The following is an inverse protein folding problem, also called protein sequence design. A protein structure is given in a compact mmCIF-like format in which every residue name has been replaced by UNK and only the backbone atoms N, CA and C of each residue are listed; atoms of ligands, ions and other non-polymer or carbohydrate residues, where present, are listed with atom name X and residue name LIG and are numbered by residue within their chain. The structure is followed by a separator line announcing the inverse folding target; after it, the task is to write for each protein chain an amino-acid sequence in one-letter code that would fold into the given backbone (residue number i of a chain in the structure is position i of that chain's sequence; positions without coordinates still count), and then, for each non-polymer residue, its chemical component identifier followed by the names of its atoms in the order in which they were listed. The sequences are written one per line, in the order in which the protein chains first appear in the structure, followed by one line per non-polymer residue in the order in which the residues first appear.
data_IF_168643126833
#
_entry.id   IF_168643126833
#
_cell.length_a   1.000
_cell.length_b   1.000
_cell.length_c   1.000
_cell.angle_alpha   90.00
_cell.angle_beta   90.00
_cell.angle_gamma   90.00
#
_symmetry.space_group_name_H-M   'P 1'
#
loop_
_entity.id
_entity.type
_entity.pdbx_description
1 polymer ?
#
# COMPACT_ATOMS: atom_id res chain seq x y z
N UNK A 1 61.59 0.70 -22.68
CA UNK A 1 59.89 0.77 -22.26
C UNK A 1 59.95 1.49 -21.06
N UNK A 2 60.05 2.53 -20.75
CA UNK A 2 60.18 3.19 -19.50
C UNK A 2 59.53 3.21 -18.39
N UNK A 3 59.72 2.74 -17.03
CA UNK A 3 58.85 2.33 -16.12
C UNK A 3 57.63 3.81 -15.60
N UNK A 4 58.21 4.99 -15.85
CA UNK A 4 57.91 6.10 -15.69
C UNK A 4 56.58 5.84 -16.57
N UNK A 5 56.69 5.96 -17.61
CA UNK A 5 55.56 5.81 -18.50
C UNK A 5 54.48 4.52 -18.25
N UNK A 6 54.83 3.57 -17.80
CA UNK A 6 54.05 2.12 -17.24
C UNK A 6 53.37 2.98 -16.15
N UNK A 7 54.03 3.30 -15.00
CA UNK A 7 53.20 4.02 -13.84
C UNK A 7 52.37 4.92 -14.13
N UNK A 8 52.44 5.71 -14.86
CA UNK A 8 51.40 6.95 -15.22
C UNK A 8 50.52 6.13 -16.29
N UNK A 9 50.60 5.40 -17.22
CA UNK A 9 49.22 5.03 -17.86
C UNK A 9 48.77 3.51 -16.73
N UNK A 10 49.40 3.19 -15.74
CA UNK A 10 48.29 2.33 -14.70
C UNK A 10 48.06 3.80 -13.90
N UNK A 11 48.11 4.64 -13.47
CA UNK A 11 47.64 5.91 -12.76
C UNK A 11 46.55 6.45 -13.09
N UNK A 12 46.57 6.54 -14.71
CA UNK A 12 45.67 7.04 -15.17
C UNK A 12 44.53 6.41 -15.74
N UNK A 13 44.80 4.87 -15.49
CA UNK A 13 43.89 3.74 -16.03
C UNK A 13 43.38 3.21 -14.70
N UNK A 14 43.85 3.51 -13.49
CA UNK A 14 42.76 3.47 -12.39
C UNK A 14 41.57 4.56 -12.18
N UNK A 15 42.18 5.95 -12.21
CA UNK A 15 41.27 7.07 -12.05
C UNK A 15 40.21 7.07 -12.68
N UNK A 16 40.33 6.51 -14.01
CA UNK A 16 39.24 6.54 -14.84
C UNK A 16 38.21 5.19 -14.98
N UNK A 17 38.59 4.49 -13.93
CA UNK A 17 37.81 3.07 -13.02
C UNK A 17 36.64 3.89 -11.97
N UNK A 18 37.88 4.52 -11.32
CA UNK A 18 36.80 5.04 -9.97
C UNK A 18 35.81 5.87 -10.48
N UNK A 19 36.17 7.20 -11.77
CA UNK A 19 35.08 8.14 -11.33
C UNK A 19 33.62 7.16 -12.43
N UNK A 20 33.81 6.18 -12.87
CA UNK A 20 32.85 5.57 -13.70
C UNK A 20 32.31 5.16 -12.60
N UNK A 21 32.30 4.73 -11.57
CA UNK A 21 31.88 3.97 -10.58
C UNK A 21 30.97 4.58 -9.98
N UNK A 22 30.49 6.22 -9.44
CA UNK A 22 29.75 6.59 -8.78
C UNK A 22 28.44 6.55 -9.57
N UNK A 23 28.36 7.08 -10.75
CA UNK A 23 26.57 6.14 -11.57
C UNK A 23 26.45 5.37 -11.20
N UNK A 24 27.20 4.16 -10.75
CA UNK A 24 26.36 3.11 -11.10
C UNK A 24 25.58 2.38 -8.84
N UNK A 25 26.94 3.49 -8.27
CA UNK A 25 26.76 3.58 -6.95
C UNK A 25 24.97 4.14 -6.57
N UNK A 26 24.96 5.26 -7.14
CA UNK A 26 23.70 5.89 -7.40
C UNK A 26 22.57 4.86 -7.62
N UNK A 27 23.07 4.65 -8.89
CA UNK A 27 21.90 3.46 -9.65
C UNK A 27 21.14 2.70 -8.36
N UNK A 28 22.76 1.96 -7.60
CA UNK A 28 22.34 0.76 -6.72
C UNK A 28 21.83 1.04 -5.27
N UNK A 29 21.66 2.45 -5.04
CA UNK A 29 21.40 3.00 -3.56
C UNK A 29 19.97 2.60 -3.80
N UNK A 30 19.58 3.80 -5.68
CA UNK A 30 17.81 3.80 -5.27
C UNK A 30 17.25 3.12 -5.21
N UNK A 31 17.92 1.81 -6.52
CA UNK A 31 17.40 0.47 -6.52
C UNK A 31 17.47 -0.27 -4.84
N UNK A 32 17.98 -0.25 -4.21
CA UNK A 32 18.61 -0.50 -3.19
C UNK A 32 17.21 -0.26 -1.48
N UNK A 33 16.81 1.20 -1.98
CA UNK A 33 16.00 2.29 -1.02
C UNK A 33 14.63 1.43 -1.82
N UNK A 34 14.24 1.58 -3.19
CA UNK A 34 13.52 1.36 -3.32
C UNK A 34 12.81 -0.23 -3.10
N UNK A 35 14.06 -1.12 -3.32
CA UNK A 35 13.69 -2.74 -2.78
C UNK A 35 13.28 -3.12 -0.78
N UNK A 36 14.09 -1.63 -0.46
CA UNK A 36 13.88 -1.76 1.35
C UNK A 36 12.72 -1.09 1.60
N UNK A 37 12.33 -0.26 0.77
CA UNK A 37 10.63 0.06 0.80
C UNK A 37 9.45 -1.12 0.53
N UNK A 38 9.95 -1.43 -0.69
CA UNK A 38 8.83 -2.82 -0.90
C UNK A 38 8.88 -3.67 0.33
N UNK A 39 10.25 -4.13 0.65
CA UNK A 39 10.75 -5.00 1.59
C UNK A 39 9.90 -5.05 2.74
N UNK A 40 9.84 -3.41 3.51
CA UNK A 40 9.66 -3.21 4.57
C UNK A 40 8.15 -3.53 4.88
N UNK A 41 7.07 -3.91 3.74
CA UNK A 41 6.02 -4.32 3.85
C UNK A 41 5.24 -2.87 4.09
N UNK A 42 3.66 -2.95 4.54
CA UNK A 42 2.44 -2.44 4.81
C UNK A 42 2.09 -3.22 5.81
N UNK A 43 2.35 -2.36 7.05
CA UNK A 43 1.52 -3.21 8.22
C UNK A 43 -0.01 -2.19 8.39
N UNK A 44 -0.76 -3.24 7.98
CA UNK A 44 -1.87 -2.72 8.22
C UNK A 44 -2.58 -3.04 9.68
N UNK A 45 -3.07 -1.93 10.57
CA UNK A 45 -3.89 -2.36 11.58
C UNK A 45 -4.83 -3.31 11.47
N UNK A 46 -5.21 -3.19 12.58
CA UNK A 46 -6.23 -4.23 11.98
C UNK A 46 -7.90 -3.64 12.62
N UNK A 47 -8.64 -4.26 11.11
CA UNK A 47 -9.74 -3.84 10.77
C UNK A 47 -10.49 -3.69 12.19
N UNK A 48 -11.69 -2.39 12.46
CA UNK A 48 -12.10 -2.61 13.52
C UNK A 48 -13.48 -3.77 13.78
N UNK A 49 -13.86 -4.46 14.72
CA UNK A 49 -14.95 -5.54 15.00
C UNK A 49 -16.26 -4.60 14.28
N UNK A 50 -16.54 -3.79 14.66
CA UNK A 50 -17.79 -3.34 14.48
C UNK A 50 -18.24 -2.90 13.00
N UNK A 51 -16.93 -2.55 12.18
CA UNK A 51 -16.72 -2.07 11.05
C UNK A 51 -17.74 -3.55 10.17
N UNK A 52 -17.43 -4.69 10.55
CA UNK A 52 -18.30 -6.19 10.17
C UNK A 52 -19.27 -6.32 10.35
N UNK A 53 -19.89 -5.65 11.13
CA UNK A 53 -21.63 -5.95 11.43
C UNK A 53 -22.23 -5.04 10.73
N UNK A 54 -22.74 -5.45 9.97
CA UNK A 54 -24.03 -3.97 9.14
C UNK A 54 -24.91 -3.94 10.45
N UNK A 55 -25.38 -3.16 10.28
CA UNK A 55 -26.78 -2.23 10.80
C UNK A 55 -27.99 -2.69 10.09
N UNK A 56 -28.92 -3.00 11.93
CA UNK A 56 -30.28 -3.74 11.58
C UNK A 56 -31.27 -2.82 10.79
N UNK A 57 -31.87 -3.07 10.10
CA UNK A 57 -33.23 -2.38 9.90
C UNK A 57 -34.21 -2.31 10.87
N UNK A 58 -34.96 -1.31 11.26
CA UNK A 58 -35.83 -1.42 12.11
C UNK A 58 -37.21 -1.90 11.78
N UNK A 59 -37.55 -2.38 12.92
CA UNK A 59 -38.68 -3.24 12.02
C UNK A 59 -40.22 -2.31 11.93
N UNK A 60 -40.98 -3.05 10.73
CA UNK A 60 -42.27 -2.61 10.37
C UNK A 60 -43.20 -2.76 11.56
N UNK A 61 -43.66 -2.09 11.65
CA UNK A 61 -45.33 -2.46 12.75
C UNK A 61 -46.77 -1.74 11.72
N UNK A 62 -47.25 -2.68 11.43
CA UNK A 62 -48.76 -2.69 10.94
C UNK A 62 -49.52 -1.14 11.57
N UNK A 63 -49.86 -0.29 11.38
CA UNK A 63 -50.71 1.11 11.76
C UNK A 63 -49.55 2.03 12.31
N UNK A 64 -48.73 2.14 12.29
CA UNK A 64 -47.99 3.84 11.96
C UNK A 64 -47.96 4.29 10.85
N UNK A 65 -48.24 5.43 11.26
CA UNK A 65 -48.92 6.77 10.08
C UNK A 65 -47.27 7.12 9.53
N UNK A 66 -46.23 6.23 8.73
CA UNK A 66 -44.98 6.97 8.04
C UNK A 66 -44.21 6.70 6.96
N UNK A 67 -45.34 5.45 6.05
CA UNK A 67 -44.34 4.92 5.32
C UNK A 67 -43.41 5.47 4.19
N UNK A 68 -43.57 6.04 3.89
CA UNK A 68 -42.64 7.19 2.89
C UNK A 68 -41.61 7.23 3.25
N UNK A 69 -41.64 7.41 4.70
CA UNK A 69 -40.30 8.00 5.44
C UNK A 69 -39.58 7.11 5.77
N UNK A 70 -40.38 6.00 6.12
CA UNK A 70 -39.31 4.83 6.50
C UNK A 70 -39.03 4.17 5.50
N UNK A 71 -39.34 3.51 4.02
CA UNK A 71 -39.01 3.60 3.31
C UNK A 71 -37.53 3.82 2.86
N UNK A 72 -37.93 5.57 2.14
CA UNK A 72 -37.13 6.28 2.26
C UNK A 72 -35.08 5.95 3.21
N UNK A 73 -35.73 5.95 4.99
CA UNK A 73 -34.65 5.99 5.47
C UNK A 73 -33.71 4.28 5.65
N UNK A 74 -34.90 3.15 5.16
CA UNK A 74 -34.60 2.06 4.83
C UNK A 74 -33.52 1.87 3.79
N UNK A 75 -34.13 2.59 2.46
CA UNK A 75 -32.87 2.74 1.28
C UNK A 75 -31.53 3.47 1.56
N UNK A 76 -32.02 4.28 2.67
CA UNK A 76 -30.28 5.06 2.97
C UNK A 76 -29.99 3.90 3.58
N UNK A 77 -30.25 3.43 4.64
CA UNK A 77 -29.81 2.61 5.64
C UNK A 77 -28.95 1.53 4.65
N UNK A 78 -29.47 0.76 3.66
CA UNK A 78 -29.51 -0.08 2.69
C UNK A 78 -28.29 0.31 1.60
N UNK A 79 -27.95 1.40 1.11
CA UNK A 79 -26.46 2.47 0.87
C UNK A 79 -25.65 2.17 1.53
N UNK A 80 -25.76 2.88 2.86
CA UNK A 80 -24.85 2.65 3.79
C UNK A 80 -23.96 0.85 4.27
N UNK A 81 -24.62 0.58 4.17
CA UNK A 81 -24.57 -1.22 4.41
C UNK A 81 -23.55 -1.57 3.51
N UNK A 82 -24.23 -1.40 2.10
CA UNK A 82 -23.68 -1.65 0.89
C UNK A 82 -22.11 -0.58 0.77
N UNK A 83 -22.21 0.01 1.31
CA UNK A 83 -20.92 1.32 1.13
C UNK A 83 -19.94 0.36 2.39
N UNK A 84 -20.46 -0.04 3.26
CA UNK A 84 -19.27 -0.51 4.49
C UNK A 84 -19.18 -1.81 3.82
N UNK A 85 -19.80 -2.90 3.38
CA UNK A 85 -18.94 -4.00 3.10
C UNK A 85 -18.13 -4.00 1.89
N UNK A 86 -18.65 -2.96 1.12
CA UNK A 86 -17.18 -2.66 -0.38
C UNK A 86 -16.10 -1.91 0.63
N UNK A 87 -16.13 -1.27 1.19
CA UNK A 87 -15.10 -0.64 2.16
C UNK A 87 -14.45 -2.03 3.19
N UNK A 88 -15.07 -3.22 3.54
CA UNK A 88 -14.52 -4.05 4.53
C UNK A 88 -13.85 -4.97 3.59
N UNK A 89 -14.61 -5.15 2.52
CA UNK A 89 -14.36 -6.20 0.76
C UNK A 89 -12.61 -5.56 0.59
N UNK A 90 -12.42 -4.29 0.60
CA UNK A 90 -11.19 -3.33 -0.12
C UNK A 90 -10.40 -3.47 0.98
N UNK A 91 -10.29 -3.48 2.03
CA UNK A 91 -9.48 -3.45 3.12
C UNK A 91 -8.91 -5.49 3.13
N UNK A 92 -9.81 -6.42 3.43
CA UNK A 92 -9.92 -7.68 3.27
C UNK A 92 -9.11 -7.76 2.01
N UNK A 93 -8.70 -7.12 0.69
CA UNK A 93 -7.86 -7.55 -0.45
C UNK A 93 -6.97 -7.29 -0.07
N UNK A 94 -6.45 -5.62 0.36
CA UNK A 94 -5.76 -5.02 0.88
C UNK A 94 -4.67 -5.86 1.74
N UNK A 95 -5.07 -6.81 2.29
CA UNK A 95 -4.51 -7.43 3.50
C UNK A 95 -4.60 -8.82 3.03
N UNK A 96 -5.01 -9.10 2.32
CA UNK A 96 -4.81 -10.66 1.79
C UNK A 96 -3.48 -10.48 0.80
N UNK A 97 -3.40 -9.26 0.24
CA UNK A 97 -2.30 -8.85 -0.96
C UNK A 97 -0.74 -7.97 -0.52
N UNK A 98 -1.17 -7.23 0.76
CA UNK A 98 0.27 -6.92 1.13
C UNK A 98 0.49 -6.80 2.74
N UNK A 99 -0.71 -7.68 3.38
CA UNK A 99 -0.64 -7.49 4.98
C UNK A 99 0.71 -8.48 4.98
N UNK A 100 1.92 -8.34 6.08
CA UNK A 100 2.88 -8.88 6.26
C UNK A 100 2.30 -10.16 7.20
N UNK A 101 2.96 -11.10 6.26
CA UNK A 101 2.07 -12.48 7.03
C UNK A 101 3.51 -12.79 8.05
N UNK A 102 2.62 -12.44 9.16
CA UNK A 102 3.73 -13.12 10.75
C UNK A 102 4.22 -13.84 10.82
#
# INVERSE_FOLDING_TARGET
MNSSFRKRTVLALSLLLIVTGCSATERLNTAAVAKGQVAAGIVLPPLPDDLRRQEAHAPVREGEPLIAILARERQALDRANARQERSVKFYDDLTSRYGTRR
#
